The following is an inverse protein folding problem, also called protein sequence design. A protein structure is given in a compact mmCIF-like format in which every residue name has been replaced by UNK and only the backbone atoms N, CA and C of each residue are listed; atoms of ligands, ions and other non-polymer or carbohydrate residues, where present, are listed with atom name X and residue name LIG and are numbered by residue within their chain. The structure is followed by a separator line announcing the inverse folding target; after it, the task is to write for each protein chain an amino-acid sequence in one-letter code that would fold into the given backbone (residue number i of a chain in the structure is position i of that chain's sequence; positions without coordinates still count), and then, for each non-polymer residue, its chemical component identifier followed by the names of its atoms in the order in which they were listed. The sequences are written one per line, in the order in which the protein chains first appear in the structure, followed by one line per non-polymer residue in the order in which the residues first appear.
data_IF_088074124090
#
_entry.id   IF_088074124090
#
_cell.length_a   1.000
_cell.length_b   1.000
_cell.length_c   1.000
_cell.angle_alpha   90.00
_cell.angle_beta   90.00
_cell.angle_gamma   90.00
#
_symmetry.space_group_name_H-M   'P 1'
#
loop_
_entity.id
_entity.type
_entity.pdbx_description
1 polymer ?
#
# COMPACT_ATOMS: atom_id res chain seq x y z
N UNK A 1 -3.87 -14.51 9.37
CA UNK A 1 -3.88 -13.35 9.50
C UNK A 1 -3.18 -12.73 7.97
N UNK A 2 -4.22 -11.94 7.32
CA UNK A 2 -3.34 -11.34 5.58
C UNK A 2 -2.63 -10.28 6.31
N UNK A 3 -1.28 -10.63 5.71
CA UNK A 3 -0.52 -9.65 5.49
C UNK A 3 -0.76 -8.24 4.66
N UNK A 4 0.08 -7.00 5.57
CA UNK A 4 -0.56 -5.38 4.94
C UNK A 4 -0.36 -5.72 3.38
N UNK A 5 0.47 -6.32 2.97
CA UNK A 5 1.28 -6.35 1.66
C UNK A 5 0.08 -6.80 0.64
N UNK A 6 -0.61 -8.23 1.09
CA UNK A 6 -1.49 -9.06 0.83
C UNK A 6 -2.81 -8.40 0.50
N UNK A 7 -3.36 -7.53 1.52
CA UNK A 7 -4.37 -6.67 1.87
C UNK A 7 -4.60 -5.57 0.32
N UNK A 8 -3.61 -4.87 0.79
CA UNK A 8 -3.30 -3.66 0.31
C UNK A 8 -3.78 -4.14 -1.82
N UNK A 9 -2.86 -4.99 -1.92
CA UNK A 9 -3.17 -5.43 -3.39
C UNK A 9 -4.38 -6.25 -3.98
N UNK A 10 -4.97 -6.47 -2.90
CA UNK A 10 -6.57 -7.06 -2.85
C UNK A 10 -7.25 -5.59 -3.07
N UNK A 11 -7.23 -5.06 -2.52
CA UNK A 11 -7.98 -3.61 -2.54
C UNK A 11 -7.80 -2.89 -3.86
N UNK A 12 -6.89 -2.04 -3.96
CA UNK A 12 -6.00 -1.98 -5.11
C UNK A 12 -6.65 -2.69 -6.17
N UNK A 13 -6.61 -4.12 -6.20
CA UNK A 13 -6.98 -4.62 -7.52
C UNK A 13 -8.85 -4.48 -7.56
N UNK A 14 -9.70 -4.28 -6.54
CA UNK A 14 -10.86 -4.29 -6.74
C UNK A 14 -11.59 -3.31 -6.99
N UNK A 15 -10.23 -1.77 -6.27
CA UNK A 15 -10.90 -0.92 -6.75
C UNK A 15 -10.33 -0.20 -8.69
N UNK A 16 -9.48 -0.92 -8.93
CA UNK A 16 -9.24 -0.87 -10.23
C UNK A 16 -10.52 -1.92 -11.36
N UNK A 17 -10.65 -2.54 -11.00
CA UNK A 17 -12.02 -3.60 -11.64
C UNK A 17 -13.00 -2.83 -11.43
N UNK A 18 -13.51 -2.17 -10.08
CA UNK A 18 -15.07 -0.70 -9.70
C UNK A 18 -14.95 0.22 -10.76
N UNK A 19 -13.76 0.86 -10.84
CA UNK A 19 -13.29 2.11 -12.21
C UNK A 19 -13.59 1.59 -13.36
N UNK A 20 -13.29 0.14 -14.00
CA UNK A 20 -13.63 -0.54 -15.07
C UNK A 20 -14.82 -0.80 -15.45
N UNK A 21 -15.74 -0.77 -14.52
CA UNK A 21 -16.76 -1.33 -14.35
C UNK A 21 -17.87 0.04 -14.32
N UNK A 22 -17.64 1.29 -13.88
CA UNK A 22 -18.44 1.88 -13.69
C UNK A 22 -19.59 2.46 -14.22
N UNK A 23 -19.29 2.43 -15.62
CA UNK A 23 -20.08 2.65 -17.01
C UNK A 23 -21.53 1.65 -16.22
N UNK A 24 -20.84 0.15 -16.49
CA UNK A 24 -21.92 -0.36 -16.52
C UNK A 24 -22.59 -0.79 -15.29
N UNK A 25 -22.00 -0.15 -13.93
CA UNK A 25 -22.97 0.31 -12.69
C UNK A 25 -23.27 1.53 -12.40
N UNK A 26 -23.74 2.21 -13.93
CA UNK A 26 -24.36 3.38 -13.93
C UNK A 26 -23.90 4.51 -13.13
N UNK A 27 -22.79 4.42 -13.23
CA UNK A 27 -21.96 5.53 -12.30
C UNK A 27 -20.92 6.17 -12.80
N UNK A 28 -21.63 7.34 -13.32
CA UNK A 28 -20.48 8.37 -14.39
C UNK A 28 -19.95 8.67 -13.69
N UNK A 29 -18.10 8.04 -14.12
CA UNK A 29 -16.92 9.03 -13.74
C UNK A 29 -16.36 9.35 -14.99
N UNK A 30 -15.88 10.72 -15.31
CA UNK A 30 -15.79 11.63 -16.16
C UNK A 30 -14.64 11.16 -16.65
N UNK A 31 -14.45 10.56 -18.07
CA UNK A 31 -12.58 9.87 -18.49
C UNK A 31 -11.45 10.72 -18.34
N UNK A 32 -11.88 11.51 -18.02
CA UNK A 32 -10.31 12.37 -17.34
C UNK A 32 -9.64 11.90 -16.36
N UNK A 33 -10.79 11.53 -15.08
CA UNK A 33 -10.81 11.01 -13.47
C UNK A 33 -10.33 9.56 -13.54
N UNK A 34 -11.52 8.80 -14.74
CA UNK A 34 -11.11 6.96 -14.83
C UNK A 34 -9.75 6.96 -15.17
N UNK A 35 -9.06 7.44 -16.23
CA UNK A 35 -7.83 7.38 -16.82
C UNK A 35 -6.76 7.77 -15.37
N UNK A 36 -7.14 8.39 -15.02
CA UNK A 36 -6.47 9.10 -13.61
C UNK A 36 -6.22 8.05 -12.61
N UNK A 37 -7.48 7.55 -12.09
CA UNK A 37 -7.50 6.47 -11.04
C UNK A 37 -7.37 5.03 -11.61
N UNK A 38 -7.29 4.71 -12.69
CA UNK A 38 -6.74 3.40 -13.18
C UNK A 38 -5.12 3.45 -13.18
N UNK A 39 -4.90 4.91 -13.54
CA UNK A 39 -2.74 4.94 -13.23
C UNK A 39 -2.72 4.67 -12.04
N UNK A 40 -3.62 4.80 -11.40
CA UNK A 40 -2.95 5.26 -10.09
C UNK A 40 -3.19 3.62 -9.43
N UNK A 41 -4.28 2.65 -9.81
CA UNK A 41 -4.25 1.38 -9.71
C UNK A 41 -3.27 0.62 -10.14
N UNK A 42 -2.96 0.95 -11.56
CA UNK A 42 -1.04 0.21 -11.86
C UNK A 42 -0.15 0.74 -11.05
N UNK A 43 0.32 1.95 -10.22
CA UNK A 43 1.05 2.77 -10.23
C UNK A 43 1.37 2.15 -8.41
N UNK A 44 0.13 2.31 -7.61
CA UNK A 44 0.31 1.57 -6.25
C UNK A 44 0.75 0.02 -5.85
N UNK A 45 0.61 -0.85 -6.66
CA UNK A 45 1.28 -2.03 -6.46
C UNK A 45 2.71 -2.34 -6.59
N UNK A 46 3.36 -1.15 -7.74
CA UNK A 46 4.86 -1.02 -7.61
C UNK A 46 5.45 -0.69 -6.25
N UNK A 47 4.31 0.71 -4.98
CA UNK A 47 4.89 0.54 -4.20
C UNK A 47 4.66 -0.46 -3.20
N UNK A 48 4.11 -0.86 -3.24
CA UNK A 48 3.31 -1.99 -2.19
C UNK A 48 4.64 -3.45 -2.40
N UNK A 49 5.00 -3.60 -3.65
CA UNK A 49 6.04 -4.27 -4.01
C UNK A 49 7.56 -3.72 -3.35
N UNK A 50 7.79 -2.61 -3.57
CA UNK A 50 8.77 -1.56 -3.08
C UNK A 50 8.75 -1.60 -1.88
N UNK A 51 7.99 -1.62 -1.13
CA UNK A 51 7.90 -2.35 0.61
C UNK A 51 7.56 -2.96 0.71
N UNK A 52 9.35 -4.05 0.97
CA UNK A 52 8.49 -5.19 1.25
C UNK A 52 9.51 -5.55 2.88
N UNK A 53 9.24 -6.52 3.30
CA UNK A 53 10.06 -7.01 4.89
C UNK A 53 11.07 -8.34 4.16
N UNK A 54 12.33 -7.75 3.64
CA UNK A 54 13.62 -8.97 4.02
C UNK A 54 13.50 -9.44 5.13
N UNK A 55 13.56 -9.39 6.30
CA UNK A 55 14.43 -10.27 7.17
C UNK A 55 12.92 -10.42 8.41
N UNK A 56 13.13 -11.63 8.79
CA UNK A 56 11.76 -12.12 9.88
C UNK A 56 12.45 -11.75 11.43
N UNK A 57 13.85 -11.23 11.57
CA UNK A 57 14.11 -11.34 12.94
C UNK A 57 14.03 -9.37 13.48
N UNK A 58 14.57 -8.87 12.37
CA UNK A 58 14.32 -7.38 11.86
C UNK A 58 13.06 -6.60 12.18
N UNK A 59 11.73 -6.97 11.71
CA UNK A 59 10.49 -6.67 11.71
C UNK A 59 10.39 -4.96 11.14
N UNK A 60 11.40 -4.61 9.99
CA UNK A 60 11.88 -3.59 9.42
C UNK A 60 11.06 -3.46 7.74
N UNK A 61 10.93 -2.52 7.10
CA UNK A 61 10.45 -1.94 5.85
C UNK A 61 12.20 -1.68 5.25
N UNK A 62 12.52 -2.65 4.31
CA UNK A 62 13.41 -2.82 3.81
C UNK A 62 14.29 -1.44 3.03
N UNK A 63 12.76 -1.28 1.84
CA UNK A 63 13.07 0.46 1.71
C UNK A 63 12.80 1.68 2.24
N UNK A 64 12.30 1.74 3.58
CA UNK A 64 11.87 2.71 4.75
C UNK A 64 13.39 2.48 5.33
N UNK A 65 14.33 1.66 5.46
CA UNK A 65 16.05 1.44 6.22
C UNK A 65 16.65 1.76 5.12
N UNK A 66 17.57 3.30 5.04
CA UNK A 66 18.78 3.88 4.11
C UNK A 66 19.90 2.30 4.60
N UNK A 67 19.59 1.68 4.16
CA UNK A 67 21.12 0.12 4.86
C UNK A 67 22.43 1.04 4.88
N UNK A 68 22.45 2.39 3.97
CA UNK A 68 23.78 2.64 3.83
C UNK A 68 24.28 3.68 4.80
N UNK A 69 23.03 4.37 5.63
CA UNK A 69 23.63 5.62 6.75
C UNK A 69 23.25 5.21 7.95
N UNK A 70 22.70 3.80 8.10
CA UNK A 70 22.06 3.40 9.54
C UNK A 70 23.43 2.87 10.12
N UNK A 71 24.30 2.32 9.46
CA UNK A 71 25.97 1.21 10.30
C UNK A 71 26.66 2.85 10.20
N UNK A 72 26.72 4.30 9.85
CA UNK A 72 27.54 5.01 10.09
C UNK A 72 26.59 5.95 11.24
N UNK A 73 25.78 5.81 12.10
CA UNK A 73 25.29 6.38 13.08
C UNK A 73 23.83 7.88 12.09
N UNK A 74 23.99 8.04 10.88
CA UNK A 74 23.88 9.32 10.03
C UNK A 74 22.37 8.79 9.27
N UNK A 75 22.26 7.45 9.19
CA UNK A 75 20.70 6.77 8.74
C UNK A 75 19.21 7.51 9.54
N UNK A 76 18.19 7.31 8.85
CA UNK A 76 17.02 7.39 9.45
C UNK A 76 16.63 6.01 10.03
N UNK A 77 16.16 6.16 11.35
CA UNK A 77 16.04 4.91 11.83
C UNK A 77 15.09 4.12 10.84
N UNK A 78 15.84 2.77 10.66
CA UNK A 78 14.63 1.52 10.06
C UNK A 78 13.52 1.87 10.51
N UNK A 79 12.11 1.41 10.01
CA UNK A 79 11.08 1.68 9.95
C UNK A 79 10.22 0.58 10.13
N UNK A 80 9.64 -0.26 11.58
CA UNK A 80 9.03 -0.60 11.86
C UNK A 80 8.31 -1.50 11.28
N UNK A 81 8.04 -2.37 10.45
CA UNK A 81 7.04 -3.12 10.08
C UNK A 81 5.40 -3.06 10.51
N UNK A 82 4.46 -3.15 10.11
CA UNK A 82 4.45 -2.17 8.72
C UNK A 82 4.81 -0.79 8.60
N UNK A 83 5.38 -0.62 7.93
CA UNK A 83 6.37 1.08 7.95
C UNK A 83 5.21 1.99 7.28
N UNK A 84 5.57 3.21 7.45
CA UNK A 84 4.45 4.16 7.32
C UNK A 84 3.74 4.61 6.22
N UNK A 85 4.65 4.44 4.95
CA UNK A 85 3.94 4.43 3.85
C UNK A 85 3.12 3.13 3.65
N UNK A 86 3.10 1.70 4.31
CA UNK A 86 2.15 1.29 3.91
C UNK A 86 0.86 0.96 4.79
N UNK A 87 1.10 1.86 6.27
CA UNK A 87 0.18 1.92 6.71
C UNK A 87 -0.66 3.38 6.52
N UNK A 88 -0.50 4.29 5.70
CA UNK A 88 -0.93 5.37 5.03
C UNK A 88 -1.87 4.85 4.23
N UNK A 89 -1.38 3.77 3.44
CA UNK A 89 -1.79 3.32 2.55
C UNK A 89 -3.21 2.17 2.60
N UNK A 90 -3.10 1.66 4.11
CA UNK A 90 -4.03 1.09 4.56
C UNK A 90 -5.17 2.07 5.40
N UNK A 91 -4.83 2.50 5.40
CA UNK A 91 -6.05 3.96 5.91
C UNK A 91 -7.12 4.17 5.59
N UNK A 92 -6.71 4.43 3.89
CA UNK A 92 -7.68 4.45 3.36
C UNK A 92 -8.84 3.36 3.30
N UNK A 93 -8.44 2.19 3.60
CA UNK A 93 -9.42 0.80 3.38
C UNK A 93 -9.73 0.40 4.92
N UNK A 94 -9.68 1.16 5.89
CA UNK A 94 -9.56 0.89 6.77
C UNK A 94 -11.31 0.39 7.05
N UNK A 95 -12.75 0.74 6.44
CA UNK A 95 -13.96 0.08 6.57
C UNK A 95 -13.89 -0.83 5.77
N UNK A 96 -12.99 -1.48 4.96
CA UNK A 96 -12.86 -2.64 4.30
C UNK A 96 -12.92 -3.91 4.90
N UNK A 97 -13.15 -5.51 4.70
CA UNK A 97 -12.88 -6.48 5.37
C UNK A 97 -12.05 -7.00 5.20
N UNK A 98 -11.31 -7.80 6.14
CA UNK A 98 -9.81 -8.31 6.18
C UNK A 98 -8.77 -6.73 6.59
N UNK A 99 -9.57 -5.74 6.82
CA UNK A 99 -8.38 -4.56 7.47
C UNK A 99 -8.50 -4.49 9.01
N UNK A 100 -6.71 -4.60 9.40
CA UNK A 100 -6.38 -4.85 10.61
C UNK A 100 -6.17 -3.51 10.75
N UNK A 101 -6.91 -3.45 12.43
CA UNK A 101 -6.56 -2.26 13.10
C UNK A 101 -5.05 -1.71 13.75
N UNK A 102 -4.36 -3.03 13.65
CA UNK A 102 -3.14 -2.89 14.50
C UNK A 102 -2.23 -2.31 13.47
N UNK A 103 -2.73 -2.04 11.92
CA UNK A 103 -1.88 -0.99 10.89
C UNK A 103 -2.07 0.50 11.17
N UNK A 104 -3.17 0.97 12.21
CA UNK A 104 -3.50 2.26 12.00
C UNK A 104 -2.16 2.64 13.23
N UNK A 105 -1.53 1.87 14.46
CA UNK A 105 -0.74 2.06 15.13
C UNK A 105 0.61 2.86 15.03
#
# INVERSE_FOLDING_TARGET
MTDIAEFLRACITEDGENIRNAESLGVPIGHVLQNRLLKECEDKPAIVRLHRFEDPWDKVCATCTDQGNVHLGLGRPAAKWPCPTLRAMASVYSRYPGYDAEWRA
#
